data_IF_037517744520
#
_entry.id   IF_037517744520
#
_cell.length_a   1.000
_cell.length_b   1.000
_cell.length_c   1.000
_cell.angle_alpha   90.00
_cell.angle_beta   90.00
_cell.angle_gamma   90.00
#
_symmetry.space_group_name_H-M   'P 1'
#
loop_
_entity.id
_entity.type
_entity.pdbx_description
1 polymer ?
#
# COMPACT_ATOMS: atom_id res chain seq x y z
N UNK A 1 -6.45 15.47 11.65
CA UNK A 1 -8.13 15.33 12.38
C UNK A 1 -8.29 16.03 13.67
N UNK A 2 -8.83 16.84 13.39
CA UNK A 2 -9.70 17.27 15.15
C UNK A 2 -11.01 16.56 15.47
N UNK A 3 -11.36 15.77 15.91
CA UNK A 3 -13.07 15.56 16.15
C UNK A 3 -13.53 16.48 16.67
N UNK A 4 -14.90 16.13 16.86
CA UNK A 4 -15.90 16.90 17.34
C UNK A 4 -15.97 16.39 18.33
N UNK A 5 -16.18 17.32 20.00
CA UNK A 5 -16.38 17.33 21.02
C UNK A 5 -18.07 17.33 20.99
N UNK A 6 -18.39 16.48 22.00
CA UNK A 6 -19.72 16.75 23.13
C UNK A 6 -19.29 17.53 23.93
N UNK A 7 -20.74 18.00 24.17
CA UNK A 7 -20.84 18.82 25.47
C UNK A 7 -20.31 18.69 27.01
N UNK A 8 -20.06 17.19 26.81
CA UNK A 8 -19.48 16.23 27.94
C UNK A 8 -18.00 16.53 27.74
N UNK A 9 -17.60 16.78 26.70
CA UNK A 9 -16.09 16.76 26.56
C UNK A 9 -15.31 15.65 25.96
N UNK A 10 -16.23 14.84 25.11
CA UNK A 10 -15.95 13.34 24.38
C UNK A 10 -15.71 13.38 23.21
N UNK A 11 -14.25 12.62 22.72
CA UNK A 11 -14.38 13.07 20.90
C UNK A 11 -15.47 12.00 20.99
N UNK A 12 -15.53 12.74 19.42
CA UNK A 12 -16.90 11.48 18.55
C UNK A 12 -16.23 11.51 17.04
N UNK A 13 -16.39 10.62 17.05
CA UNK A 13 -15.79 9.81 15.62
C UNK A 13 -16.85 9.20 14.74
N UNK A 14 -17.50 10.21 13.47
CA UNK A 14 -18.51 10.02 12.14
C UNK A 14 -17.22 8.58 11.60
N UNK A 15 -17.94 8.15 10.89
CA UNK A 15 -17.55 7.48 9.86
C UNK A 15 -16.55 7.62 9.25
N UNK A 16 -16.32 9.33 8.71
CA UNK A 16 -15.35 9.18 7.95
C UNK A 16 -14.21 9.78 8.77
N UNK A 17 -14.03 9.76 10.21
CA UNK A 17 -13.29 9.81 11.53
C UNK A 17 -13.07 8.14 11.55
N UNK A 18 -13.80 6.98 11.37
CA UNK A 18 -12.95 5.64 11.40
C UNK A 18 -12.67 5.00 10.29
N UNK A 19 -13.21 5.86 8.67
CA UNK A 19 -12.11 5.61 7.38
C UNK A 19 -10.81 5.89 7.77
N UNK A 20 -10.67 7.21 8.21
CA UNK A 20 -9.15 7.98 7.79
C UNK A 20 -8.27 6.68 8.76
N UNK A 21 -9.05 6.91 10.07
CA UNK A 21 -7.69 6.03 11.43
C UNK A 21 -7.73 4.32 10.23
N UNK A 22 -8.58 3.52 9.57
CA UNK A 22 -8.44 2.93 8.73
C UNK A 22 -7.17 2.93 7.67
N UNK A 23 -7.22 3.83 7.12
CA UNK A 23 -6.42 4.17 6.19
C UNK A 23 -5.47 4.52 7.23
N UNK A 24 -4.85 5.29 7.65
CA UNK A 24 -3.60 5.18 8.74
C UNK A 24 -2.74 3.91 9.15
N UNK A 25 -3.97 3.27 9.47
CA UNK A 25 -3.40 1.29 9.93
C UNK A 25 -2.97 0.96 8.56
N UNK A 26 -3.47 0.94 7.42
CA UNK A 26 -3.16 0.54 5.78
C UNK A 26 -1.94 0.86 5.71
N UNK A 27 -1.38 2.41 5.71
CA UNK A 27 -0.41 2.86 5.16
C UNK A 27 0.80 2.82 6.12
N UNK A 28 0.70 2.47 7.26
CA UNK A 28 1.27 2.43 8.40
C UNK A 28 1.95 0.87 8.79
N UNK A 29 1.11 -0.52 8.48
CA UNK A 29 1.55 -1.34 7.89
C UNK A 29 2.54 -1.42 6.64
N UNK A 30 2.57 -0.35 5.77
CA UNK A 30 3.58 -0.08 4.36
C UNK A 30 4.80 -0.05 4.44
N UNK A 31 5.04 0.55 6.10
CA UNK A 31 6.13 1.17 6.29
C UNK A 31 6.11 3.02 5.89
N UNK A 32 5.21 3.82 5.62
CA UNK A 32 4.73 4.44 5.25
C UNK A 32 4.79 6.13 6.23
N UNK A 33 6.09 7.08 6.66
CA UNK A 33 5.87 7.34 7.09
C UNK A 33 4.54 8.85 7.34
N UNK A 34 4.43 8.95 8.86
CA UNK A 34 3.47 9.31 9.23
C UNK A 34 2.88 10.78 8.54
N UNK A 35 3.85 11.76 8.31
CA UNK A 35 3.46 12.67 7.20
C UNK A 35 2.93 12.47 5.82
N UNK A 36 3.19 11.37 5.16
CA UNK A 36 2.90 11.62 4.04
C UNK A 36 1.50 10.61 4.02
N UNK A 37 1.17 10.03 5.07
CA UNK A 37 -0.08 9.74 5.50
C UNK A 37 -1.31 10.48 5.77
N UNK A 38 -0.60 11.27 6.64
CA UNK A 38 -1.42 12.91 6.69
C UNK A 38 -1.65 13.43 5.46
N UNK A 39 -0.62 13.57 4.13
CA UNK A 39 -0.96 13.74 3.23
C UNK A 39 -1.76 13.52 2.36
N UNK A 40 -1.67 12.52 2.31
CA UNK A 40 -3.00 11.15 1.50
C UNK A 40 -4.12 11.09 1.76
N UNK A 41 -4.42 11.49 3.68
CA UNK A 41 -5.65 11.58 4.08
C UNK A 41 -6.86 12.48 3.89
N UNK A 42 -5.45 14.10 3.96
CA UNK A 42 -6.11 15.41 3.69
C UNK A 42 -6.30 15.15 2.20
N UNK A 43 -5.60 14.42 1.62
CA UNK A 43 -6.13 14.88 -0.15
C UNK A 43 -7.42 14.06 -0.35
N UNK A 44 -7.36 12.90 0.00
CA UNK A 44 -8.69 11.97 -0.34
C UNK A 44 -10.13 13.01 0.79
N UNK A 45 -10.19 13.35 1.71
CA UNK A 45 -10.94 14.25 1.84
C UNK A 45 -11.25 15.43 1.33
N UNK A 46 -9.91 16.16 0.47
CA UNK A 46 -10.46 16.81 -0.27
C UNK A 46 -11.04 17.05 -1.48
N UNK A 47 -11.15 15.82 -2.13
CA UNK A 47 -11.91 15.70 -3.72
C UNK A 47 -10.68 16.22 -4.72
N UNK A 48 -9.89 16.72 -4.41
CA UNK A 48 -8.94 17.70 -5.27
C UNK A 48 -7.75 16.60 -5.17
N UNK A 49 -7.68 15.53 -6.17
CA UNK A 49 -7.01 15.03 -6.71
C UNK A 49 -5.73 15.94 -7.81
N UNK A 50 -4.78 16.31 -6.92
CA UNK A 50 -3.91 17.28 -7.91
C UNK A 50 -3.05 16.81 -8.94
N UNK A 51 -2.46 16.90 -10.08
CA UNK A 51 -1.58 16.33 -11.06
C UNK A 51 -0.31 15.64 -10.06
N UNK A 52 0.27 16.80 -9.36
CA UNK A 52 0.96 16.55 -7.76
C UNK A 52 0.89 15.27 -7.33
N UNK A 53 -0.28 15.23 -6.80
CA UNK A 53 -0.42 13.72 -5.83
C UNK A 53 -0.73 12.45 -6.65
N UNK A 54 -0.95 12.79 -7.95
CA UNK A 54 -1.15 11.45 -9.12
C UNK A 54 0.52 11.19 -9.07
N UNK A 55 1.37 12.13 -9.52
CA UNK A 55 2.70 11.87 -9.45
C UNK A 55 3.65 11.53 -8.33
N UNK A 56 2.98 11.91 -6.96
CA UNK A 56 3.38 11.34 -5.97
C UNK A 56 3.07 10.13 -5.41
N UNK A 57 1.85 9.38 -6.18
CA UNK A 57 1.38 8.35 -6.27
C UNK A 57 2.24 6.99 -7.08
N UNK A 58 2.38 7.44 -8.33
CA UNK A 58 3.36 7.25 -9.45
C UNK A 58 4.77 6.72 -8.71
N UNK A 59 5.28 7.50 -8.42
CA UNK A 59 6.35 7.59 -7.60
C UNK A 59 6.62 6.59 -6.72
N UNK A 60 5.50 6.40 -5.53
CA UNK A 60 5.41 5.40 -4.46
C UNK A 60 5.34 4.25 -5.34
N UNK A 61 4.56 3.65 -6.34
CA UNK A 61 4.16 2.49 -6.91
C UNK A 61 5.72 2.31 -7.36
N UNK A 62 6.16 3.04 -8.45
CA UNK A 62 7.48 3.20 -9.12
C UNK A 62 8.79 2.34 -7.88
N UNK A 63 8.70 2.93 -6.72
CA UNK A 63 9.34 2.47 -5.98
C UNK A 63 9.33 1.04 -5.19
N UNK A 64 8.20 1.09 -5.27
CA UNK A 64 7.31 -0.70 -4.35
C UNK A 64 7.49 -1.43 -5.43
N UNK A 65 7.41 -0.88 -6.97
CA UNK A 65 7.67 -1.88 -8.11
C UNK A 65 9.50 -2.64 -7.83
N UNK A 66 10.45 -1.55 -7.31
CA UNK A 66 11.32 -1.71 -7.58
C UNK A 66 12.55 -2.39 -6.26
N UNK A 67 11.63 -2.22 -5.28
CA UNK A 67 11.61 -3.10 -4.07
C UNK A 67 11.41 -4.44 -4.27
N UNK A 68 10.16 -4.98 -4.80
CA UNK A 68 9.39 -6.20 -4.95
C UNK A 68 10.55 -6.86 -6.03
N UNK A 69 11.27 -5.76 -7.09
CA UNK A 69 12.20 -6.58 -8.14
C UNK A 69 13.53 -6.98 -7.14
N UNK A 70 13.75 -6.14 -6.50
CA UNK A 70 14.89 -6.92 -5.62
C UNK A 70 14.72 -8.20 -4.59
N UNK A 71 13.51 -7.86 -3.34
CA UNK A 71 13.15 -8.86 -2.99
C UNK A 71 12.94 -10.33 -3.73
N UNK A 72 12.16 -10.46 -5.20
CA UNK A 72 12.28 -11.41 -5.74
C UNK A 72 13.79 -11.68 -6.61
N UNK A 73 14.47 -10.90 -6.46
CA UNK A 73 15.76 -11.60 -6.82
C UNK A 73 16.22 -12.38 -5.65
N UNK A 74 16.45 -11.56 -3.87
CA UNK A 74 17.58 -12.11 -3.35
C UNK A 74 16.75 -13.24 -2.84
N UNK A 75 15.07 -13.75 -3.05
CA UNK A 75 14.40 -14.85 -3.08
C UNK A 75 14.80 -15.85 -4.16
N UNK A 76 15.03 -15.44 -5.61
CA UNK A 76 15.75 -16.20 -6.29
C UNK A 76 17.28 -16.61 -5.81
N UNK A 77 17.73 -16.00 -5.06
CA UNK A 77 19.46 -17.07 -4.48
C UNK A 77 19.11 -17.76 -3.63
N UNK A 78 17.97 -17.52 -2.56
CA UNK A 78 17.28 -18.39 -1.33
C UNK A 78 16.83 -19.73 -2.15
N UNK A 79 16.52 -19.52 -2.99
CA UNK A 79 15.69 -21.01 -3.90
C UNK A 79 17.18 -21.73 -4.51
N UNK A 80 17.75 -21.06 -4.92
CA UNK A 80 19.12 -21.66 -5.42
C UNK A 80 19.75 -23.06 -4.24
N UNK A 81 19.43 -22.66 -3.09
CA UNK A 81 19.82 -23.89 -2.30
C UNK A 81 18.99 -24.61 -1.74
N UNK A 82 17.49 -24.40 -2.24
CA UNK A 82 16.53 -25.80 -2.01
C UNK A 82 16.18 -26.69 -2.70
N UNK A 83 15.47 -28.00 -2.37
CA UNK A 83 15.29 -29.04 -2.84
C UNK A 83 14.17 -28.71 -4.04
N UNK A 84 14.37 -29.64 -5.09
CA UNK A 84 13.26 -29.72 -5.94
C UNK A 84 11.37 -29.41 -5.70
N UNK A 85 11.03 -30.00 -4.43
CA UNK A 85 9.75 -29.58 -4.22
C UNK A 85 9.45 -28.60 -3.56
N UNK A 86 10.76 -28.09 -2.59
CA UNK A 86 10.57 -26.82 -1.66
C UNK A 86 10.42 -25.54 -3.10
N UNK A 87 11.60 -25.75 -4.04
CA UNK A 87 11.05 -24.31 -5.24
C UNK A 87 9.76 -24.99 -5.96
N UNK A 88 9.27 -25.96 -6.20
CA UNK A 88 7.45 -26.29 -6.79
C UNK A 88 7.06 -25.72 -5.92
N UNK A 89 6.78 -25.88 -4.46
CA UNK A 89 5.58 -25.08 -3.49
C UNK A 89 5.76 -23.39 -3.35
N UNK A 90 6.99 -22.96 -3.64
CA UNK A 90 7.29 -21.73 -3.27
C UNK A 90 6.68 -20.61 -4.90
N UNK A 91 7.33 -21.54 -6.31
CA UNK A 91 7.05 -21.01 -7.20
C UNK A 91 5.01 -21.15 -7.06
N UNK A 92 4.45 -21.77 -6.97
CA UNK A 92 2.82 -22.16 -7.00
C UNK A 92 2.55 -21.03 -5.70
N UNK A 93 2.83 -20.33 -4.99
CA UNK A 93 2.09 -19.72 -4.45
C UNK A 93 2.52 -18.54 -4.86
N UNK A 94 3.89 -18.12 -5.28
CA UNK A 94 4.08 -16.70 -6.32
C UNK A 94 3.48 -16.43 -7.32
N UNK A 95 2.77 -17.51 -8.07
CA UNK A 95 2.39 -17.44 -9.11
C UNK A 95 1.20 -17.19 -9.17
N UNK A 96 -0.16 -17.15 -8.32
CA UNK A 96 -1.30 -17.14 -7.83
C UNK A 96 -1.27 -15.30 -7.62
N UNK A 97 -0.54 -14.66 -6.61
CA UNK A 97 -0.36 -13.46 -5.81
C UNK A 97 -0.06 -12.27 -7.68
N UNK A 98 1.28 -12.87 -8.09
CA UNK A 98 1.70 -12.52 -9.60
C UNK A 98 0.65 -11.90 -10.48
N UNK A 99 0.27 -12.72 -10.72
CA UNK A 99 -0.87 -13.31 -11.99
C UNK A 99 -1.94 -11.76 -11.90
N UNK A 100 -2.56 -11.85 -10.51
CA UNK A 100 -3.49 -10.64 -9.62
C UNK A 100 -2.84 -9.32 -10.31
N UNK A 101 -1.54 -9.13 -9.73
CA UNK A 101 -0.49 -7.75 -9.59
C UNK A 101 -0.65 -7.67 -11.05
N UNK A 102 0.11 -8.53 -12.45
CA UNK A 102 0.15 -8.20 -13.56
C UNK A 102 -0.93 -7.58 -13.65
N UNK A 103 -2.18 -8.29 -13.83
CA UNK A 103 -3.66 -7.96 -14.27
C UNK A 103 -3.69 -6.55 -13.96
N UNK A 104 -3.70 -6.08 -12.38
CA UNK A 104 -3.64 -4.76 -11.57
C UNK A 104 -2.86 -3.52 -12.31
N UNK A 105 -1.52 -3.46 -12.64
CA UNK A 105 -0.56 -3.33 -13.97
C UNK A 105 -1.04 -3.08 -14.54
N UNK A 106 -1.43 -4.02 -15.79
CA UNK A 106 -1.91 -4.01 -17.09
C UNK A 106 -3.06 -2.67 -17.25
N UNK A 107 -3.95 -3.36 -16.31
CA UNK A 107 -4.97 -2.65 -16.11
C UNK A 107 -4.86 -0.61 -16.11
N UNK A 108 -3.55 -0.11 -15.62
CA UNK A 108 -3.28 1.28 -15.62
C UNK A 108 -2.63 1.44 -16.64
N UNK A 109 -1.88 0.53 -17.82
CA UNK A 109 -1.08 0.95 -18.84
C UNK A 109 -1.75 0.24 -20.16
N UNK A 110 -3.32 -0.09 -20.25
CA UNK A 110 -3.58 -0.61 -21.26
C UNK A 110 -5.13 0.05 -21.03
#
# INVERSE_FOLDING_TARGET
MHPRRSDSNYRLYDEEAVEAIEMVKRYKKMNCPLYEIKDIIDMLQSKKLSNKSLEMHVDHIAQLMQNLEKEIKDMQQLMDHMNREQRTIIREKLSKQSANLVRALLAIYY
#
